data_IF_356688052328
#
_entry.id   IF_356688052328
#
_cell.length_a   1.000
_cell.length_b   1.000
_cell.length_c   1.000
_cell.angle_alpha   90.00
_cell.angle_beta   90.00
_cell.angle_gamma   90.00
#
_symmetry.space_group_name_H-M   'P 1'
#
loop_
_entity.id
_entity.type
_entity.pdbx_description
1 polymer ?
#
# COMPACT_ATOMS: atom_id res chain seq x y z
N UNK A 1 3.05 -11.37 -4.13
CA UNK A 1 3.76 -9.89 -3.90
C UNK A 1 4.28 -9.95 -2.23
N UNK A 2 5.52 -9.47 -1.93
CA UNK A 2 6.50 -9.35 -0.80
C UNK A 2 5.79 -7.81 -0.30
N UNK A 3 6.04 -8.15 1.58
CA UNK A 3 5.72 -7.05 2.48
C UNK A 3 6.20 -6.20 1.53
N UNK A 4 7.47 -6.07 1.31
CA UNK A 4 8.84 -4.84 1.35
C UNK A 4 7.84 -4.11 -0.03
N UNK A 5 7.78 -5.27 -1.18
CA UNK A 5 7.65 -4.48 -2.30
C UNK A 5 6.01 -3.74 -1.95
N UNK A 6 5.07 -3.84 -1.50
CA UNK A 6 4.20 -3.15 -1.43
C UNK A 6 4.38 -2.26 -0.34
N UNK A 7 5.38 -1.95 0.60
CA UNK A 7 5.55 -0.30 1.29
C UNK A 7 6.62 0.26 0.40
N UNK A 8 7.34 -0.01 -0.45
CA UNK A 8 8.12 0.68 -1.56
C UNK A 8 7.19 1.34 -2.97
N UNK A 9 6.02 0.43 -3.08
CA UNK A 9 4.81 1.05 -3.68
C UNK A 9 4.07 2.35 -3.28
N UNK A 10 3.96 1.85 -2.20
CA UNK A 10 3.24 3.50 -0.99
C UNK A 10 4.06 4.85 -1.25
N UNK A 11 5.55 4.25 -0.73
CA UNK A 11 6.29 5.20 -0.65
C UNK A 11 6.43 5.89 -1.84
N UNK A 12 7.16 5.00 -3.18
CA UNK A 12 7.09 5.79 -4.43
C UNK A 12 5.61 7.15 -4.63
N UNK A 13 4.40 6.86 -4.50
CA UNK A 13 3.48 7.32 -4.77
C UNK A 13 3.60 8.66 -3.63
N UNK A 14 3.57 8.15 -2.81
CA UNK A 14 3.30 9.46 -1.39
C UNK A 14 4.79 9.75 -0.84
N UNK A 15 5.92 9.93 -1.82
CA UNK A 15 7.20 10.67 -1.54
C UNK A 15 7.35 10.67 -0.17
N UNK A 16 7.07 9.39 1.00
CA UNK A 16 7.44 9.30 2.55
C UNK A 16 8.54 8.60 2.78
N UNK A 17 9.66 8.94 1.86
CA UNK A 17 11.03 8.10 1.92
C UNK A 17 11.37 8.40 3.50
N UNK A 18 11.45 9.12 4.33
CA UNK A 18 12.07 9.07 5.27
C UNK A 18 11.33 8.44 6.76
N UNK A 19 10.25 7.93 6.32
CA UNK A 19 9.71 6.51 7.15
C UNK A 19 10.17 5.41 7.07
N UNK A 20 10.91 4.81 6.33
CA UNK A 20 10.99 3.63 5.90
C UNK A 20 12.98 4.02 6.03
N UNK A 21 13.37 3.62 6.95
CA UNK A 21 14.91 2.93 6.80
C UNK A 21 14.91 2.36 5.73
N UNK A 22 15.91 1.71 4.74
CA UNK A 22 16.40 1.29 3.58
C UNK A 22 16.78 0.07 4.38
N UNK A 23 16.34 -0.34 5.84
CA UNK A 23 17.50 -1.35 6.21
C UNK A 23 16.38 -2.82 5.54
N UNK A 24 17.04 -3.82 5.50
CA UNK A 24 16.61 -5.10 4.58
C UNK A 24 16.20 -6.03 6.30
N UNK A 25 16.32 -5.28 7.25
CA UNK A 25 15.57 -5.96 8.77
C UNK A 25 13.85 -5.82 8.48
N UNK A 26 13.76 -7.22 8.85
CA UNK A 26 11.90 -7.46 8.79
C UNK A 26 11.79 -6.41 9.99
N UNK A 27 10.69 -5.58 9.38
CA UNK A 27 9.79 -4.46 9.71
C UNK A 27 8.79 -5.36 11.13
N UNK A 28 8.80 -5.03 11.90
CA UNK A 28 7.90 -5.53 13.17
C UNK A 28 6.82 -5.20 12.53
N UNK A 29 5.58 -5.95 13.13
CA UNK A 29 3.76 -5.19 12.58
C UNK A 29 3.60 -3.88 13.56
N UNK A 30 4.08 -3.88 14.05
CA UNK A 30 4.01 -1.74 14.83
C UNK A 30 4.17 -1.03 14.21
N UNK A 31 5.50 -1.33 13.60
CA UNK A 31 6.52 -0.47 13.04
C UNK A 31 5.20 -0.15 11.43
N UNK A 32 4.58 -1.08 11.11
CA UNK A 32 3.69 -0.93 9.69
C UNK A 32 2.43 -0.74 9.99
N UNK A 33 2.06 -1.05 10.92
CA UNK A 33 0.82 -0.24 11.87
C UNK A 33 1.04 1.40 11.94
N UNK A 34 1.77 1.68 12.68
CA UNK A 34 2.32 3.12 12.63
C UNK A 34 2.27 3.60 11.29
N UNK A 35 3.31 2.88 10.02
CA UNK A 35 3.07 3.82 8.88
C UNK A 35 1.67 4.00 8.23
N UNK A 36 0.78 2.84 8.60
CA UNK A 36 -0.24 2.69 7.86
C UNK A 36 -1.63 4.11 8.42
N UNK A 37 -1.02 3.85 9.44
CA UNK A 37 -1.98 5.21 10.39
C UNK A 37 -1.33 6.50 10.17
N UNK A 38 -0.86 6.19 9.16
CA UNK A 38 -0.19 7.91 8.54
C UNK A 38 -1.32 8.38 7.54
N UNK A 39 -1.37 9.74 8.07
CA UNK A 39 -2.93 10.82 7.03
C UNK A 39 -2.77 9.84 5.83
N UNK A 40 -1.23 10.52 5.28
CA UNK A 40 -1.05 9.89 3.43
C UNK A 40 -0.98 8.81 3.30
N UNK A 41 -1.19 7.50 4.26
CA UNK A 41 -1.00 6.24 3.94
C UNK A 41 -2.54 5.10 4.28
N UNK A 42 -3.37 5.57 5.10
CA UNK A 42 -4.18 5.06 5.36
C UNK A 42 -5.34 5.02 4.85
N UNK A 43 -5.25 5.37 3.90
CA UNK A 43 -6.25 5.06 2.48
C UNK A 43 -5.53 3.84 1.87
N UNK A 44 -4.37 3.09 2.32
CA UNK A 44 -3.78 2.19 1.35
C UNK A 44 -4.15 0.81 2.26
N UNK A 45 -4.61 1.17 3.67
CA UNK A 45 -4.74 0.17 4.62
C UNK A 45 -5.19 -1.61 4.04
N UNK A 46 -7.20 -1.20 3.40
CA UNK A 46 -6.76 -1.80 3.23
C UNK A 46 -6.41 -3.09 1.72
N UNK A 47 -6.01 -2.55 0.91
CA UNK A 47 -5.06 -2.92 0.23
C UNK A 47 -3.68 -3.31 0.46
N UNK A 48 -3.19 -3.35 1.44
CA UNK A 48 -2.30 -3.92 2.10
C UNK A 48 -2.43 -4.73 2.27
N UNK A 49 -3.40 -5.07 3.64
CA UNK A 49 -3.56 -5.86 4.57
C UNK A 49 -4.23 -7.14 3.82
N UNK A 50 -4.89 -6.81 2.39
CA UNK A 50 -6.44 -7.81 1.91
C UNK A 50 -5.90 -7.93 0.84
N UNK A 51 -5.28 -6.97 -0.06
CA UNK A 51 -5.06 -7.02 -1.62
C UNK A 51 -6.56 -6.36 -2.45
N UNK A 52 -7.55 -6.02 -1.54
CA UNK A 52 -8.64 -5.62 -2.14
C UNK A 52 -8.70 -4.16 -1.83
N UNK A 53 -9.17 -3.31 -2.40
CA UNK A 53 -10.12 -2.21 -2.67
C UNK A 53 -11.39 -1.70 -2.02
N UNK A 54 -11.57 -0.58 -1.66
CA UNK A 54 -13.19 -0.30 -1.18
C UNK A 54 -13.46 1.27 -1.42
N UNK A 55 -12.94 1.81 -3.07
CA UNK A 55 -12.99 3.12 -2.97
C UNK A 55 -13.87 4.30 -2.44
N UNK A 56 -15.47 3.47 -2.26
CA UNK A 56 -16.30 3.68 -1.50
C UNK A 56 -15.82 4.49 0.20
N UNK A 57 -15.25 3.73 0.79
CA UNK A 57 -14.38 4.37 1.88
C UNK A 57 -13.38 5.09 1.99
N UNK A 58 -12.42 5.50 0.44
CA UNK A 58 -11.51 6.04 0.45
C UNK A 58 -10.07 5.12 0.58
N UNK A 59 -10.41 3.74 0.47
CA UNK A 59 -9.68 2.83 0.07
C UNK A 59 -9.34 2.24 -0.93
N UNK A 60 -8.19 2.74 -1.39
CA UNK A 60 -7.57 2.70 -2.34
C UNK A 60 -6.10 1.50 -2.36
N UNK A 61 -5.75 1.62 -3.66
CA UNK A 61 -4.24 0.98 -4.40
C UNK A 61 -3.72 2.18 -4.32
N UNK A 62 -1.98 1.75 -4.09
CA UNK A 62 -1.07 2.81 -4.75
C UNK A 62 -1.42 2.85 -6.47
N UNK A 63 -0.99 3.83 -7.19
CA UNK A 63 -1.30 4.15 -8.63
C UNK A 63 -0.13 3.01 -9.60
N UNK A 64 0.70 2.62 -8.65
CA UNK A 64 1.90 1.59 -9.60
C UNK A 64 1.57 0.33 -9.09
N UNK A 65 0.62 0.20 -8.16
CA UNK A 65 0.50 -0.97 -8.05
C UNK A 65 -0.72 -1.96 -8.88
N UNK A 66 -1.11 -1.02 -9.28
CA UNK A 66 -1.96 -1.70 -11.01
C UNK A 66 -1.44 -2.08 -12.03
N UNK A 67 0.29 -2.17 -12.17
CA UNK A 67 1.05 -2.71 -13.39
C UNK A 67 1.13 -4.57 -12.94
N UNK A 68 0.10 -4.92 -11.72
CA UNK A 68 -0.49 -6.59 -12.22
C UNK A 68 -1.84 -6.49 -12.07
N UNK A 69 -1.65 -6.64 -14.25
CA UNK A 69 -3.19 -7.18 -14.36
C UNK A 69 -4.52 -6.67 -13.62
N UNK A 70 -5.42 -6.01 -13.55
CA UNK A 70 -6.61 -5.63 -13.56
C UNK A 70 -7.36 -5.86 -14.57
N UNK A 71 -7.79 -7.61 -14.34
CA UNK A 71 -9.45 -7.77 -15.29
C UNK A 71 -9.58 -7.09 -15.37
N UNK A 72 -9.77 -5.95 -15.84
CA UNK A 72 -11.89 -5.28 -15.83
C UNK A 72 -12.62 -6.37 -16.54
N UNK A 73 -13.50 -7.03 -16.05
CA UNK A 73 -14.79 -7.48 -16.16
C UNK A 73 -15.38 -6.19 -16.18
N UNK A 74 -15.88 -5.39 -17.38
CA UNK A 74 -17.04 -4.71 -17.66
C UNK A 74 -17.84 -6.18 -17.79
N UNK A 75 -18.67 -6.49 -17.36
CA UNK A 75 -20.23 -7.07 -17.77
C UNK A 75 -21.21 -5.94 -18.06
N UNK A 76 -21.32 -6.02 -19.50
CA UNK A 76 -22.59 -5.56 -20.20
C UNK A 76 -23.91 -5.92 -19.79
#
# INVERSE_FOLDING_TARGET
MKLNEKLKEIEAVEKIGLLFSESEAPKSWIAISAILNHKKVEKYSTWFVTGKIAPEAGQISPAIAHNGRARTMFSL
#
